data_IF_148802912841
#
_entry.id   IF_148802912841
#
_cell.length_a   1.000
_cell.length_b   1.000
_cell.length_c   1.000
_cell.angle_alpha   90.00
_cell.angle_beta   90.00
_cell.angle_gamma   90.00
#
_symmetry.space_group_name_H-M   'P 1'
#
loop_
_entity.id
_entity.type
_entity.pdbx_description
1 polymer ?
#
# COMPACT_ATOMS: atom_id res chain seq x y z
N UNK A 1 8.97 2.36 18.96
CA UNK A 1 8.85 3.79 18.41
C UNK A 1 9.00 4.16 17.05
N UNK A 2 7.93 3.63 16.29
CA UNK A 2 8.28 3.89 14.54
C UNK A 2 9.25 4.68 13.84
N UNK A 3 9.92 3.51 12.78
CA UNK A 3 11.04 4.53 11.75
C UNK A 3 9.58 4.49 10.47
N UNK A 4 9.56 6.13 10.52
CA UNK A 4 8.59 6.02 9.04
C UNK A 4 9.14 6.29 8.22
N UNK A 5 9.83 5.30 7.06
CA UNK A 5 10.10 5.28 5.85
C UNK A 5 9.35 6.44 4.68
N UNK A 6 9.71 7.75 5.18
CA UNK A 6 9.14 8.82 4.10
C UNK A 6 9.00 8.15 2.33
N UNK A 7 8.32 7.55 1.66
CA UNK A 7 7.99 7.38 0.36
C UNK A 7 7.78 8.67 0.03
N UNK A 8 9.10 9.57 -0.74
CA UNK A 8 8.49 10.69 -1.67
C UNK A 8 7.87 9.85 -3.26
N UNK A 9 6.70 10.12 -3.07
CA UNK A 9 5.75 9.93 -4.32
C UNK A 9 6.81 11.04 -5.60
N UNK A 10 7.51 10.09 -6.32
CA UNK A 10 8.16 11.07 -7.86
C UNK A 10 6.57 11.16 -8.60
N UNK A 11 6.16 12.66 -9.25
CA UNK A 11 5.05 12.09 -9.54
C UNK A 11 5.99 13.16 -10.66
N UNK A 12 6.05 12.47 -12.32
CA UNK A 12 6.48 12.61 -13.27
C UNK A 12 5.37 13.05 -14.00
N UNK A 13 5.14 14.78 -14.33
CA UNK A 13 4.28 15.13 -15.00
C UNK A 13 4.41 15.27 -16.64
N UNK A 14 4.33 14.80 -17.34
CA UNK A 14 4.56 14.63 -19.04
C UNK A 14 3.93 15.93 -19.44
N UNK A 15 5.48 17.02 -19.36
CA UNK A 15 5.55 18.23 -20.69
C UNK A 15 6.19 18.24 -21.87
N UNK A 16 5.01 17.65 -23.23
CA UNK A 16 5.34 18.43 -24.19
C UNK A 16 7.17 17.53 -24.64
N UNK A 17 6.60 16.56 -25.49
CA UNK A 17 6.86 16.83 -27.12
C UNK A 17 8.34 16.87 -27.31
N UNK A 18 9.38 16.92 -26.80
CA UNK A 18 10.85 16.45 -27.09
C UNK A 18 11.51 15.75 -26.28
N UNK A 19 11.51 14.55 -26.48
CA UNK A 19 12.07 13.65 -25.58
C UNK A 19 13.54 13.40 -25.81
N UNK A 20 14.56 14.61 -25.26
CA UNK A 20 15.90 14.68 -25.07
C UNK A 20 16.07 14.50 -23.38
N UNK A 21 16.14 13.45 -22.56
CA UNK A 21 16.42 13.54 -21.32
C UNK A 21 18.13 13.94 -20.96
N UNK A 22 18.12 15.55 -21.04
CA UNK A 22 19.57 15.73 -21.10
C UNK A 22 20.03 15.87 -19.50
N UNK A 23 20.62 14.65 -19.49
CA UNK A 23 21.13 14.35 -17.86
C UNK A 23 22.35 15.36 -17.84
N UNK A 24 23.07 15.69 -17.12
CA UNK A 24 24.33 16.71 -16.84
C UNK A 24 25.66 15.46 -16.76
N UNK A 25 26.42 16.29 -17.03
CA UNK A 25 27.59 15.51 -17.12
C UNK A 25 28.27 14.51 -15.67
N UNK A 26 27.76 15.48 -14.71
CA UNK A 26 28.04 15.34 -13.18
C UNK A 26 27.14 13.96 -12.88
N UNK A 27 26.13 13.74 -13.44
CA UNK A 27 25.13 12.74 -13.21
C UNK A 27 25.64 11.66 -13.89
N UNK A 28 25.92 11.50 -15.11
CA UNK A 28 26.90 11.03 -16.10
C UNK A 28 27.87 10.23 -15.39
N UNK A 29 28.69 10.78 -14.97
CA UNK A 29 30.08 10.69 -14.12
C UNK A 29 29.23 9.75 -12.78
N UNK A 30 28.46 10.14 -12.36
CA UNK A 30 27.74 9.44 -10.83
C UNK A 30 27.41 8.05 -11.37
N UNK A 31 26.93 7.93 -12.46
CA UNK A 31 26.54 6.66 -13.13
C UNK A 31 27.55 5.89 -13.18
N UNK A 32 28.62 6.26 -13.90
CA UNK A 32 29.83 5.31 -14.15
C UNK A 32 30.64 5.43 -12.89
N UNK A 33 30.56 5.99 -11.43
CA UNK A 33 31.10 5.35 -9.99
C UNK A 33 32.23 6.75 -10.46
N UNK A 34 32.44 7.13 -11.42
CA UNK A 34 33.64 8.41 -11.16
C UNK A 34 33.56 9.37 -10.28
N UNK A 35 34.34 9.65 -9.31
CA UNK A 35 34.01 10.91 -8.22
C UNK A 35 34.10 12.30 -9.26
N UNK A 36 32.73 12.69 -8.47
CA UNK A 36 32.88 14.53 -8.99
C UNK A 36 34.07 15.32 -8.57
N UNK A 37 33.88 16.06 -10.03
CA UNK A 37 35.04 16.98 -10.20
C UNK A 37 34.74 18.30 -9.41
N UNK A 38 35.16 18.82 -8.87
CA UNK A 38 34.85 20.48 -8.19
C UNK A 38 35.34 20.82 -9.20
N UNK A 39 34.95 22.20 -9.88
CA UNK A 39 35.13 23.27 -10.34
C UNK A 39 35.29 24.49 -9.00
N UNK A 40 36.34 24.46 -8.83
CA UNK A 40 36.74 25.90 -7.65
C UNK A 40 37.94 26.68 -8.87
N UNK A 41 36.81 27.57 -9.68
CA UNK A 41 37.97 28.60 -10.41
C UNK A 41 38.99 29.42 -10.12
N UNK A 42 40.29 29.35 -10.86
CA UNK A 42 41.12 30.50 -10.77
C UNK A 42 41.56 31.01 -12.21
N UNK A 43 41.31 32.09 -12.20
CA UNK A 43 41.89 33.14 -14.07
C UNK A 43 43.73 33.22 -13.95
N UNK A 44 43.94 31.93 -15.04
CA UNK A 44 45.68 32.88 -15.84
C UNK A 44 45.82 32.46 -16.72
N UNK A 45 46.10 33.80 -17.55
CA UNK A 45 46.75 33.74 -19.19
C UNK A 45 47.85 33.54 -18.71
N UNK A 46 48.21 33.30 -20.67
CA UNK A 46 49.64 33.93 -21.01
C UNK A 46 49.96 33.19 -22.32
N UNK A 47 49.95 33.81 -23.69
CA UNK A 47 50.65 33.04 -24.73
C UNK A 47 51.97 32.90 -25.21
N UNK A 48 52.11 32.73 -26.16
CA UNK A 48 51.94 32.58 -27.50
C UNK A 48 51.75 31.55 -28.82
N UNK A 49 51.42 31.92 -30.09
CA UNK A 49 51.12 31.19 -31.17
C UNK A 49 52.33 30.49 -31.63
N UNK A 50 52.10 29.64 -32.12
CA UNK A 50 52.79 29.20 -34.09
C UNK A 50 50.90 28.59 -34.49
N UNK A 51 51.49 29.21 -35.77
CA UNK A 51 50.09 29.05 -36.87
C UNK A 51 49.96 27.63 -37.30
N UNK A 52 49.21 27.14 -37.86
CA UNK A 52 48.95 26.11 -38.80
C UNK A 52 47.12 26.23 -39.13
N UNK A 53 47.29 26.45 -40.28
CA UNK A 53 45.64 26.74 -40.79
C UNK A 53 45.08 25.25 -40.85
N UNK A 54 43.60 24.90 -40.79
CA UNK A 54 42.75 23.93 -41.04
C UNK A 54 42.60 23.71 -42.50
N UNK A 55 42.76 22.31 -42.58
CA UNK A 55 42.42 21.35 -44.11
C UNK A 55 41.13 21.00 -43.64
N UNK A 56 40.04 21.29 -43.88
CA UNK A 56 38.35 20.97 -43.99
C UNK A 56 38.56 19.41 -45.36
N UNK A 57 38.75 18.35 -44.76
CA UNK A 57 37.86 17.14 -45.56
C UNK A 57 37.94 15.44 -44.61
N UNK A 58 36.63 15.15 -45.21
CA UNK A 58 35.11 15.16 -44.59
C UNK A 58 34.88 14.07 -43.66
N UNK A 59 34.27 13.77 -42.74
CA UNK A 59 34.18 13.08 -41.45
C UNK A 59 32.69 12.76 -41.67
N UNK A 60 32.02 11.79 -42.85
CA UNK A 60 30.54 11.14 -42.69
C UNK A 60 30.48 9.71 -42.54
N UNK A 61 31.41 9.03 -42.32
CA UNK A 61 31.81 7.51 -42.44
C UNK A 61 31.07 7.45 -40.75
N UNK A 62 31.98 8.38 -39.81
CA UNK A 62 31.74 7.57 -38.23
C UNK A 62 30.72 7.83 -37.60
N UNK A 63 30.13 8.86 -38.11
CA UNK A 63 28.91 9.14 -37.15
C UNK A 63 27.73 8.38 -37.78
N UNK A 64 27.61 8.17 -38.65
CA UNK A 64 26.42 6.89 -39.13
C UNK A 64 26.84 5.81 -37.99
N UNK A 65 28.18 5.27 -38.21
CA UNK A 65 28.29 3.76 -37.13
C UNK A 65 27.79 4.08 -35.84
N UNK A 66 28.52 5.19 -35.29
CA UNK A 66 28.42 5.77 -33.86
C UNK A 66 26.89 5.63 -34.16
N UNK A 67 25.76 6.40 -34.43
CA UNK A 67 24.55 6.81 -34.11
C UNK A 67 23.62 4.79 -34.52
N UNK A 68 24.02 3.99 -35.31
CA UNK A 68 23.83 2.89 -35.42
C UNK A 68 24.19 2.28 -33.85
N UNK A 69 25.38 2.28 -33.39
CA UNK A 69 26.06 1.85 -32.36
C UNK A 69 25.08 2.45 -31.07
N UNK A 70 24.70 3.14 -31.17
CA UNK A 70 23.96 4.31 -29.76
C UNK A 70 22.77 3.66 -30.14
N UNK A 71 22.45 3.71 -31.23
CA UNK A 71 20.62 2.74 -31.40
C UNK A 71 20.59 1.75 -30.73
N UNK A 72 21.63 0.84 -30.89
CA UNK A 72 21.32 -1.04 -30.74
C UNK A 72 21.84 -0.59 -28.70
N UNK A 73 22.40 0.17 -28.08
CA UNK A 73 22.41 0.14 -26.89
C UNK A 73 21.64 0.85 -26.21
N UNK A 74 20.72 1.75 -26.59
CA UNK A 74 19.76 2.62 -26.68
C UNK A 74 18.30 0.74 -26.44
N UNK A 75 18.05 0.47 -27.56
CA UNK A 75 17.14 -0.73 -27.74
C UNK A 75 17.56 -1.84 -26.58
N UNK A 76 18.75 -1.98 -26.13
CA UNK A 76 19.11 -3.20 -25.08
C UNK A 76 18.70 -2.38 -24.13
N UNK A 77 18.85 -1.28 -23.59
CA UNK A 77 18.51 -0.44 -22.29
C UNK A 77 17.14 -0.74 -22.35
N UNK A 78 16.57 -0.39 -23.33
CA UNK A 78 14.70 -0.31 -23.38
C UNK A 78 14.66 -1.75 -23.17
N UNK A 79 15.00 -2.64 -23.66
CA UNK A 79 14.46 -4.12 -22.74
C UNK A 79 14.96 -4.59 -21.92
N UNK A 80 15.73 -4.12 -21.28
CA UNK A 80 15.92 -4.55 -19.90
C UNK A 80 15.30 -3.84 -19.00
N UNK A 81 14.57 -2.35 -19.16
CA UNK A 81 13.97 -1.75 -17.90
C UNK A 81 12.55 -2.17 -18.23
N UNK A 82 11.91 -2.99 -19.60
CA UNK A 82 10.71 -3.25 -20.07
C UNK A 82 10.21 -4.82 -19.27
N UNK A 83 11.47 -5.58 -18.80
CA UNK A 83 11.67 -6.63 -18.41
C UNK A 83 11.39 -6.70 -16.89
N UNK A 84 12.00 -5.37 -16.43
CA UNK A 84 12.08 -4.91 -15.18
C UNK A 84 10.85 -4.18 -14.65
N UNK A 85 9.85 -3.86 -15.53
CA UNK A 85 8.91 -3.23 -15.56
C UNK A 85 7.85 -4.50 -14.85
N UNK A 86 7.60 -5.45 -16.44
CA UNK A 86 6.92 -6.97 -16.34
C UNK A 86 7.39 -7.82 -14.87
N UNK A 87 8.18 -7.67 -14.05
CA UNK A 87 8.86 -8.59 -13.33
C UNK A 87 8.21 -8.00 -11.71
N UNK A 88 8.01 -6.63 -12.08
CA UNK A 88 7.82 -5.51 -11.26
C UNK A 88 6.21 -5.89 -10.97
N UNK A 89 5.52 -6.06 -12.11
CA UNK A 89 4.00 -5.61 -12.58
C UNK A 89 3.44 -7.05 -11.51
N UNK A 90 4.38 -8.23 -11.91
CA UNK A 90 4.18 -9.92 -12.10
C UNK A 90 4.10 -10.06 -10.49
N UNK A 91 5.06 -9.31 -9.96
CA UNK A 91 5.39 -9.56 -8.37
C UNK A 91 4.20 -9.12 -7.82
N UNK A 92 3.84 -7.37 -8.03
CA UNK A 92 2.78 -6.76 -7.62
C UNK A 92 1.66 -7.18 -7.44
N UNK A 93 0.65 -8.03 -8.91
CA UNK A 93 -0.56 -9.01 -9.09
C UNK A 93 -0.23 -9.99 -8.12
N UNK A 94 0.71 -11.20 -7.87
CA UNK A 94 0.81 -11.59 -7.03
C UNK A 94 0.77 -11.33 -5.51
N UNK A 95 1.29 -10.31 -5.13
CA UNK A 95 0.92 -9.92 -3.77
C UNK A 95 -0.11 -9.85 -3.98
N UNK A 96 -1.17 -8.81 -4.68
CA UNK A 96 -2.28 -8.42 -4.57
C UNK A 96 -3.47 -9.60 -4.33
N UNK A 97 -2.86 -10.70 -4.74
CA UNK A 97 -3.57 -11.68 -5.39
C UNK A 97 -4.06 -12.42 -3.71
N UNK A 98 -2.30 -12.62 -3.33
CA UNK A 98 -2.49 -13.43 -2.16
C UNK A 98 -3.19 -12.35 -0.91
N UNK A 99 -3.10 -11.13 -1.06
CA UNK A 99 -3.47 -10.14 0.20
C UNK A 99 -4.72 -10.23 0.22
N UNK A 100 -4.96 -10.31 -1.13
CA UNK A 100 -6.78 -10.56 -1.47
C UNK A 100 -7.35 -11.88 -0.61
N UNK A 101 -6.74 -12.85 -1.24
CA UNK A 101 -6.87 -13.89 -0.65
C UNK A 101 -7.52 -14.29 1.06
N UNK A 102 -5.96 -13.88 2.16
CA UNK A 102 -5.78 -13.82 2.85
C UNK A 102 -7.07 -12.64 3.74
N UNK A 103 -7.49 -11.83 3.27
CA UNK A 103 -8.26 -11.01 3.50
C UNK A 103 -9.43 -11.41 3.84
N UNK A 104 -9.87 -12.20 2.44
CA UNK A 104 -11.18 -13.02 2.38
C UNK A 104 -11.32 -13.89 3.25
N UNK A 105 -10.42 -14.92 3.60
CA UNK A 105 -10.04 -15.90 4.91
C UNK A 105 -10.54 -15.09 6.31
N UNK A 106 -9.67 -13.86 6.29
CA UNK A 106 -10.15 -13.62 7.70
C UNK A 106 -11.04 -12.88 7.73
N UNK A 107 -11.71 -11.99 6.78
CA UNK A 107 -12.98 -11.56 6.62
C UNK A 107 -13.95 -13.36 6.75
N UNK A 108 -13.66 -13.82 6.63
CA UNK A 108 -14.88 -15.42 7.25
C UNK A 108 -14.65 -15.74 8.40
N UNK A 109 -13.17 -15.95 8.73
CA UNK A 109 -12.86 -16.36 10.42
C UNK A 109 -13.69 -15.30 11.46
N UNK A 110 -13.74 -13.86 11.16
CA UNK A 110 -14.24 -12.57 11.85
C UNK A 110 -16.11 -13.17 11.43
N UNK A 111 -16.44 -12.89 10.17
CA UNK A 111 -18.04 -13.70 9.84
C UNK A 111 -18.54 -14.72 11.10
N UNK A 112 -17.60 -16.04 10.85
CA UNK A 112 -18.37 -17.68 11.58
C UNK A 112 -18.08 -17.02 13.20
N UNK A 113 -16.98 -16.20 14.09
CA UNK A 113 -16.90 -15.81 15.01
C UNK A 113 -18.06 -14.47 15.49
N UNK A 114 -18.30 -13.41 15.03
CA UNK A 114 -19.11 -12.75 15.48
C UNK A 114 -20.65 -12.11 14.31
N UNK A 115 -20.81 -13.26 13.24
CA UNK A 115 -22.26 -12.74 13.00
C UNK A 115 -23.28 -13.96 13.42
N UNK A 116 -22.69 -14.90 14.13
CA UNK A 116 -23.27 -15.69 15.22
C UNK A 116 -24.08 -14.38 16.60
N UNK A 117 -23.13 -13.47 16.71
CA UNK A 117 -23.62 -12.45 17.77
C UNK A 117 -24.71 -11.25 16.95
N UNK A 118 -25.54 -11.63 16.04
CA UNK A 118 -26.63 -11.69 16.11
C UNK A 118 -27.72 -11.82 17.34
N UNK A 119 -27.28 -11.65 18.43
CA UNK A 119 -27.25 -12.66 19.51
C UNK A 119 -28.96 -11.70 19.55
N UNK A 120 -29.97 -13.21 19.47
CA UNK A 120 -31.35 -12.83 20.21
C UNK A 120 -31.39 -12.58 21.51
N UNK A 121 -32.07 -11.62 21.62
CA UNK A 121 -32.16 -10.88 22.63
C UNK A 121 -32.49 -11.61 24.00
N UNK A 122 -31.58 -11.75 24.94
CA UNK A 122 -31.82 -13.02 25.60
C UNK A 122 -33.10 -12.29 26.60
N UNK A 123 -33.86 -13.89 27.02
CA UNK A 123 -35.13 -13.67 27.18
C UNK A 123 -36.54 -13.24 26.70
N UNK A 124 -36.34 -12.52 25.32
CA UNK A 124 -36.84 -11.39 24.49
C UNK A 124 -38.61 -12.03 24.92
N UNK A 125 -38.84 -12.97 24.75
CA UNK A 125 -40.52 -13.49 24.98
C UNK A 125 -40.86 -13.09 26.35
N UNK A 126 -40.24 -13.73 27.74
CA UNK A 126 -40.20 -12.88 28.52
C UNK A 126 -40.29 -11.66 29.32
N UNK A 127 -39.05 -11.27 28.45
CA UNK A 127 -39.57 -9.89 28.41
C UNK A 127 -40.70 -8.98 27.85
N UNK A 128 -41.30 -9.42 26.53
CA UNK A 128 -42.62 -9.25 26.73
C UNK A 128 -43.66 -9.15 27.48
N UNK A 129 -44.09 -10.34 27.75
CA UNK A 129 -44.90 -11.09 28.82
C UNK A 129 -45.13 -10.51 30.52
N UNK A 130 -44.08 -9.90 30.62
CA UNK A 130 -43.51 -8.81 31.83
C UNK A 130 -44.10 -7.19 31.62
N UNK A 131 -44.05 -6.76 30.25
CA UNK A 131 -44.00 -5.57 29.86
C UNK A 131 -45.77 -5.65 29.60
N UNK A 132 -46.22 -6.36 28.89
CA UNK A 132 -47.90 -6.84 28.50
C UNK A 132 -48.57 -6.87 29.86
N UNK A 133 -48.13 -8.01 31.26
CA UNK A 133 -48.32 -8.22 32.32
C UNK A 133 -48.69 -6.77 33.06
N UNK A 134 -47.59 -6.07 32.79
CA UNK A 134 -48.01 -4.52 34.02
C UNK A 134 -48.61 -3.90 33.04
N UNK A 135 -48.66 -3.24 32.20
CA UNK A 135 -50.10 -2.93 31.30
C UNK A 135 -51.15 -3.31 31.50
N UNK A 136 -51.13 -4.66 31.96
CA UNK A 136 -52.72 -4.94 32.27
C UNK A 136 -53.00 -4.81 34.16
N UNK A 137 -52.36 -4.77 34.61
CA UNK A 137 -51.95 -4.73 35.87
C UNK A 137 -51.65 -3.65 36.16
N UNK A 138 -51.64 -2.19 36.51
CA UNK A 138 -51.28 -0.91 36.30
C UNK A 138 -51.42 -1.06 38.37
N UNK A 139 -52.66 -0.97 38.39
CA UNK A 139 -52.79 -0.91 40.24
C UNK A 139 -52.64 -2.08 41.05
N UNK A 140 -52.64 -2.98 40.34
CA UNK A 140 -52.24 -4.49 41.02
C UNK A 140 -50.90 -5.20 40.66
N UNK A 141 -49.72 -4.60 40.71
CA UNK A 141 -48.71 -4.93 39.66
C UNK A 141 -48.26 -6.55 40.34
N UNK A 142 -47.95 -6.75 41.91
CA UNK A 142 -48.05 -7.98 42.27
C UNK A 142 -48.76 -8.63 41.76
N UNK A 143 -49.89 -9.35 40.81
CA UNK A 143 -50.12 -9.84 39.95
C UNK A 143 -49.28 -10.53 38.89
N UNK A 144 -48.39 -9.72 38.34
CA UNK A 144 -46.85 -9.89 37.63
C UNK A 144 -46.00 -10.73 38.22
N UNK A 145 -46.19 -10.56 39.63
CA UNK A 145 -44.74 -11.31 40.56
C UNK A 145 -44.46 -12.85 39.62
N UNK A 146 -45.01 -13.88 38.84
CA UNK A 146 -44.67 -15.11 38.51
C UNK A 146 -44.14 -15.00 37.40
N UNK A 147 -44.51 -14.33 36.34
CA UNK A 147 -43.74 -13.55 34.87
C UNK A 147 -42.17 -13.22 35.38
N UNK A 148 -42.72 -12.19 36.57
CA UNK A 148 -40.94 -11.44 36.56
C UNK A 148 -39.91 -12.13 37.42
N UNK A 149 -40.33 -13.21 38.45
CA UNK A 149 -39.53 -14.07 38.43
C UNK A 149 -39.08 -14.76 37.40
N UNK A 150 -40.09 -15.41 36.88
CA UNK A 150 -39.53 -16.32 35.34
C UNK A 150 -38.33 -15.57 34.35
N UNK A 151 -38.66 -13.66 34.27
CA UNK A 151 -37.91 -13.34 33.23
C UNK A 151 -36.60 -13.19 34.21
N UNK A 152 -36.64 -13.36 35.62
CA UNK A 152 -35.66 -12.58 36.47
C UNK A 152 -34.35 -14.10 36.33
N UNK A 153 -34.98 -15.54 36.50
CA UNK A 153 -34.61 -16.65 36.33
C UNK A 153 -34.02 -16.61 35.45
N UNK A 154 -34.40 -16.04 33.92
CA UNK A 154 -33.83 -16.67 32.68
C UNK A 154 -32.47 -15.81 32.25
N UNK A 155 -32.64 -14.13 32.94
CA UNK A 155 -31.77 -13.44 33.39
C UNK A 155 -30.22 -13.89 33.86
N UNK A 156 -30.41 -14.42 34.90
CA UNK A 156 -29.30 -15.64 35.53
C UNK A 156 -28.28 -16.30 35.09
N UNK A 157 -29.49 -17.64 34.45
CA UNK A 157 -29.25 -18.44 33.93
C UNK A 157 -28.00 -17.99 32.40
N UNK A 158 -28.40 -17.04 31.62
CA UNK A 158 -27.93 -16.59 31.05
C UNK A 158 -26.33 -15.76 31.29
N UNK A 159 -26.97 -15.02 32.61
CA UNK A 159 -25.50 -14.01 33.00
C UNK A 159 -24.39 -15.56 33.38
N UNK A 160 -24.84 -16.81 34.04
CA UNK A 160 -23.52 -17.71 34.85
C UNK A 160 -23.28 -18.14 33.01
N UNK A 161 -24.16 -18.61 32.43
CA UNK A 161 -23.56 -18.70 30.92
C UNK A 161 -23.00 -18.19 30.51
N UNK A 162 -23.13 -16.72 29.91
CA UNK A 162 -22.54 -15.98 29.56
C UNK A 162 -20.68 -16.11 30.04
N UNK A 163 -21.07 -16.19 31.52
CA UNK A 163 -19.50 -16.07 32.04
C UNK A 163 -18.96 -17.15 32.36
N UNK A 164 -19.77 -18.07 32.00
CA UNK A 164 -18.49 -19.47 32.02
C UNK A 164 -18.32 -20.03 30.44
N UNK A 165 -19.21 -19.59 29.05
CA UNK A 165 -18.40 -19.77 28.03
C UNK A 165 -16.99 -19.04 28.00
N UNK A 166 -17.45 -17.55 28.27
CA UNK A 166 -15.59 -16.44 28.48
C UNK A 166 -14.27 -16.80 28.98
N UNK A 167 -14.48 -18.15 30.01
CA UNK A 167 -13.71 -18.73 30.49
C UNK A 167 -12.92 -19.93 29.59
N UNK A 168 -13.82 -20.28 29.04
CA UNK A 168 -13.50 -21.71 27.90
C UNK A 168 -13.33 -21.15 26.85
N UNK A 169 -13.19 -20.28 26.40
CA UNK A 169 -12.28 -19.19 24.61
C UNK A 169 -11.09 -18.77 25.33
N UNK A 170 -10.68 -19.19 26.36
CA UNK A 170 -9.28 -18.64 27.00
C UNK A 170 -8.49 -19.33 27.36
N UNK A 171 -8.54 -20.88 27.49
CA UNK A 171 -8.15 -21.73 27.37
C UNK A 171 -7.90 -22.52 26.40
#
# INVERSE_FOLDING_TARGET
>A
MGSGESKRRVIVEDADGEEIVTVTEAVVRRMKGLPDIDKTGTKQASHPSTASAPTPSPPVSRSAELDRATSVLKREAEDFYLQKIRDLQDRNIRLQKQTNEQFAIAVQEVEKKFVNVTASPVCQDLQAKVLECYQANGSEPLNCSAIVNAFATCVDRARVAASSSRMQAVS
#
